data_IF_607744281615
#
_entry.id   IF_607744281615
#
_cell.length_a   1.000
_cell.length_b   1.000
_cell.length_c   1.000
_cell.angle_alpha   90.00
_cell.angle_beta   90.00
_cell.angle_gamma   90.00
#
_symmetry.space_group_name_H-M   'P 1'
#
loop_
_entity.id
_entity.type
_entity.pdbx_description
1 polymer ?
#
# COMPACT_ATOMS: atom_id res chain seq x y z
N UNK A 1 -20.16 -24.18 -24.43
CA UNK A 1 -19.86 -25.45 -24.28
C UNK A 1 -18.43 -26.28 -23.75
N UNK A 2 -17.88 -26.72 -25.21
CA UNK A 2 -16.77 -27.09 -25.31
C UNK A 2 -15.23 -26.36 -24.84
N UNK A 3 -15.52 -25.28 -25.27
CA UNK A 3 -14.77 -23.98 -25.56
C UNK A 3 -14.34 -23.58 -24.15
N UNK A 4 -15.56 -23.61 -23.35
CA UNK A 4 -15.35 -22.41 -21.78
C UNK A 4 -14.89 -23.59 -20.87
N UNK A 5 -15.18 -25.14 -20.88
CA UNK A 5 -14.46 -26.17 -19.70
C UNK A 5 -13.02 -26.14 -20.42
N UNK A 6 -12.13 -25.86 -21.66
CA UNK A 6 -11.15 -26.19 -22.30
C UNK A 6 -10.65 -24.55 -21.80
N UNK A 7 -10.83 -23.45 -21.49
CA UNK A 7 -10.94 -22.00 -21.15
C UNK A 7 -10.65 -21.99 -19.75
N UNK A 8 -11.16 -22.64 -18.75
CA UNK A 8 -11.00 -23.14 -17.72
C UNK A 8 -10.07 -23.67 -17.05
N UNK A 9 -10.15 -24.77 -17.58
CA UNK A 9 -8.89 -25.62 -17.39
C UNK A 9 -7.29 -25.41 -17.71
N UNK A 10 -7.48 -24.29 -18.94
CA UNK A 10 -6.04 -24.15 -19.05
C UNK A 10 -5.93 -22.84 -17.80
N UNK A 11 -6.66 -21.87 -17.75
CA UNK A 11 -6.46 -21.56 -16.69
C UNK A 11 -6.34 -21.87 -15.23
N UNK A 12 -7.02 -23.10 -15.05
CA UNK A 12 -6.37 -23.67 -13.58
C UNK A 12 -5.11 -23.50 -13.81
N UNK A 13 -4.65 -24.21 -14.92
CA UNK A 13 -3.11 -24.16 -15.54
C UNK A 13 -2.08 -23.80 -15.11
N UNK A 14 -2.54 -22.32 -15.54
CA UNK A 14 -1.68 -21.23 -15.63
C UNK A 14 -1.43 -20.64 -14.08
N UNK A 15 -3.06 -20.55 -13.41
CA UNK A 15 -2.98 -20.37 -11.87
C UNK A 15 -1.83 -21.30 -11.12
N UNK A 16 -1.93 -22.23 -11.75
CA UNK A 16 -0.71 -23.32 -10.92
C UNK A 16 0.89 -22.98 -11.07
N UNK A 17 1.18 -22.31 -11.99
CA UNK A 17 2.13 -21.60 -12.49
C UNK A 17 2.79 -20.51 -12.53
N UNK A 18 1.79 -19.46 -11.97
CA UNK A 18 1.49 -17.97 -11.96
C UNK A 18 2.81 -17.26 -10.70
N UNK A 19 3.49 -18.40 -9.76
CA UNK A 19 4.94 -18.12 -9.80
C UNK A 19 5.90 -17.79 -10.32
N UNK A 20 5.93 -18.45 -11.34
CA UNK A 20 7.26 -18.32 -12.02
C UNK A 20 6.82 -17.65 -13.40
N UNK A 21 5.41 -16.92 -13.63
CA UNK A 21 5.19 -16.49 -14.97
C UNK A 21 5.75 -15.24 -14.63
N UNK A 22 6.16 -14.20 -16.20
CA UNK A 22 7.35 -12.86 -16.02
C UNK A 22 5.38 -12.07 -16.31
N UNK A 23 5.82 -10.56 -15.75
CA UNK A 23 4.94 -9.54 -16.24
C UNK A 23 4.30 -9.36 -17.92
N UNK A 24 5.03 -9.93 -18.33
CA UNK A 24 5.03 -9.39 -19.91
C UNK A 24 4.02 -11.04 -20.07
N UNK A 25 3.47 -12.22 -19.77
CA UNK A 25 2.89 -13.16 -19.55
C UNK A 25 1.28 -12.65 -19.11
N UNK A 26 1.37 -11.70 -18.54
CA UNK A 26 -0.16 -11.52 -18.48
C UNK A 26 -0.71 -10.24 -18.78
N UNK A 27 -0.01 -9.83 -19.34
CA UNK A 27 -0.33 -8.78 -20.66
C UNK A 27 -1.39 -9.34 -21.53
N UNK A 28 -1.91 -9.18 -21.61
CA UNK A 28 -3.14 -9.88 -22.20
C UNK A 28 -3.96 -8.84 -23.24
N UNK A 29 -3.98 -8.86 -24.36
CA UNK A 29 -4.51 -7.52 -24.85
C UNK A 29 -6.62 -7.46 -24.46
N UNK A 30 -6.95 -6.59 -24.26
CA UNK A 30 -8.28 -6.59 -24.10
C UNK A 30 -9.10 -6.51 -25.36
N UNK A 31 -10.40 -7.24 -25.36
CA UNK A 31 -11.24 -7.91 -26.50
C UNK A 31 -11.52 -6.23 -27.41
N UNK A 32 -11.57 -6.54 -28.85
CA UNK A 32 -12.07 -5.46 -29.56
C UNK A 32 -13.37 -5.09 -29.38
N UNK A 33 -12.84 -3.67 -29.26
CA UNK A 33 -14.01 -2.59 -28.59
C UNK A 33 -14.24 -2.06 -27.23
N UNK A 34 -13.11 -2.86 -26.68
CA UNK A 34 -12.84 -2.29 -24.97
C UNK A 34 -11.96 -1.06 -25.30
N UNK A 35 -12.36 0.05 -24.55
CA UNK A 35 -11.38 1.38 -23.91
C UNK A 35 -10.24 0.98 -23.75
N UNK A 36 -10.03 -0.14 -22.78
CA UNK A 36 -8.66 -0.41 -21.87
C UNK A 36 -8.07 -1.59 -22.85
N UNK A 37 -6.68 -1.07 -23.14
CA UNK A 37 -5.61 -2.20 -23.38
C UNK A 37 -5.51 -3.13 -23.26
N UNK A 38 -5.83 -3.42 -21.96
CA UNK A 38 -5.47 -4.97 -21.05
C UNK A 38 -6.69 -5.50 -20.35
N UNK A 39 -6.70 -7.03 -20.88
CA UNK A 39 -7.93 -7.55 -19.87
C UNK A 39 -7.63 -7.96 -18.87
N UNK A 40 -7.76 -7.01 -17.54
CA UNK A 40 -7.52 -7.40 -16.40
C UNK A 40 -8.53 -8.18 -15.65
N UNK A 41 -9.84 -8.44 -16.49
CA UNK A 41 -10.74 -9.35 -15.81
C UNK A 41 -10.15 -10.95 -16.13
N UNK A 42 -9.14 -11.05 -17.10
CA UNK A 42 -9.01 -12.49 -17.39
C UNK A 42 -7.63 -12.85 -16.01
N UNK A 43 -6.64 -11.46 -15.92
CA UNK A 43 -5.91 -11.73 -15.00
C UNK A 43 -6.40 -11.61 -13.04
N UNK A 44 -7.38 -11.12 -13.61
CA UNK A 44 -8.32 -11.42 -11.52
C UNK A 44 -8.53 -12.84 -12.16
N UNK A 45 -9.09 -13.57 -12.94
CA UNK A 45 -9.87 -15.07 -12.73
C UNK A 45 -8.61 -15.78 -12.40
N UNK A 46 -7.48 -15.63 -12.95
CA UNK A 46 -5.92 -16.24 -12.99
C UNK A 46 -5.62 -16.38 -11.41
N UNK A 47 -5.39 -15.30 -10.87
CA UNK A 47 -4.90 -14.62 -9.26
C UNK A 47 -5.91 -15.28 -8.46
N UNK A 48 -7.54 -15.60 -8.78
CA UNK A 48 -8.29 -16.21 -7.83
C UNK A 48 -7.92 -17.90 -7.77
N UNK A 49 -8.07 -18.23 -8.92
CA UNK A 49 -7.50 -19.59 -9.16
C UNK A 49 -6.36 -20.31 -8.13
N UNK A 50 -5.36 -19.37 -8.27
CA UNK A 50 -4.53 -19.21 -7.76
C UNK A 50 -4.85 -19.40 -5.89
N UNK A 51 -5.62 -18.01 -5.90
CA UNK A 51 -5.46 -17.77 -3.76
C UNK A 51 -6.80 -19.76 -3.61
N UNK A 52 -7.64 -19.63 -4.27
CA UNK A 52 -8.61 -20.55 -3.81
C UNK A 52 -7.93 -21.66 -3.89
N UNK A 53 -7.00 -22.41 -4.30
CA UNK A 53 -6.06 -23.60 -4.23
C UNK A 53 -5.27 -23.60 -2.88
N UNK A 54 -5.03 -22.26 -2.55
CA UNK A 54 -4.33 -22.02 -1.46
C UNK A 54 -5.19 -22.41 0.08
N UNK A 55 -6.33 -21.75 0.13
CA UNK A 55 -7.31 -22.06 0.71
C UNK A 55 -8.19 -23.75 1.11
N UNK A 56 -8.31 -24.12 0.13
CA UNK A 56 -8.28 -25.53 0.32
C UNK A 56 -7.43 -26.42 0.65
N UNK A 57 -5.93 -26.46 0.40
CA UNK A 57 -5.24 -27.34 0.79
C UNK A 57 -4.74 -27.17 2.04
N UNK A 58 -5.22 -25.68 3.21
CA UNK A 58 -4.95 -25.84 4.26
C UNK A 58 -5.97 -26.41 5.56
N UNK A 59 -7.41 -26.99 4.89
CA UNK A 59 -8.30 -27.25 5.40
C UNK A 59 -8.18 -28.79 5.46
N UNK A 60 -7.60 -29.40 3.88
CA UNK A 60 -7.63 -30.82 3.91
C UNK A 60 -6.58 -31.67 4.73
N UNK A 61 -5.55 -30.61 5.54
CA UNK A 61 -4.55 -31.20 6.20
C UNK A 61 -4.95 -31.76 7.85
N UNK A 62 -6.47 -31.68 8.07
CA UNK A 62 -6.45 -31.91 9.91
C UNK A 62 -7.24 -33.41 9.49
N UNK A 63 -7.05 -33.84 9.10
CA UNK A 63 -7.66 -35.73 8.75
C UNK A 63 -7.22 -36.60 8.51
N UNK A 64 -6.38 -37.44 8.76
CA UNK A 64 -5.87 -38.74 8.74
C UNK A 64 -4.39 -38.68 8.36
N UNK A 65 -3.67 -39.53 9.32
CA UNK A 65 -2.16 -40.42 9.27
C UNK A 65 -1.93 -41.13 8.28
N UNK A 66 -0.93 -41.35 7.90
CA UNK A 66 0.20 -42.13 7.49
C UNK A 66 -0.09 -42.41 5.62
N UNK A 67 1.07 -41.98 5.06
CA UNK A 67 1.70 -42.47 4.18
C UNK A 67 1.46 -42.72 2.51
N UNK A 68 2.16 -41.85 1.87
CA UNK A 68 2.32 -41.75 0.42
C UNK A 68 3.63 -40.80 -0.31
N UNK A 69 4.42 -41.48 -0.21
CA UNK A 69 5.44 -40.16 -1.58
C UNK A 69 4.65 -40.45 -2.76
N UNK A 70 3.86 -39.54 -3.22
CA UNK A 70 3.94 -39.44 -4.31
C UNK A 70 3.02 -37.66 -4.73
N UNK A 71 3.30 -36.82 -4.96
CA UNK A 71 2.62 -35.37 -5.11
C UNK A 71 1.84 -35.28 -4.68
N UNK A 72 1.78 -34.53 -3.14
CA UNK A 72 0.98 -33.54 -2.68
C UNK A 72 0.20 -32.41 -3.26
N UNK A 73 -0.81 -32.19 -4.10
CA UNK A 73 -1.00 -30.48 -4.76
C UNK A 73 -1.87 -30.05 -3.48
N UNK A 74 -0.84 -29.56 -2.47
CA UNK A 74 -1.57 -28.91 -1.32
C UNK A 74 -0.36 -28.06 -0.22
N UNK A 75 0.54 -27.45 -0.91
CA UNK A 75 1.59 -26.72 -0.46
C UNK A 75 2.01 -25.84 -0.78
N UNK A 76 1.63 -24.59 -1.51
CA UNK A 76 2.29 -23.46 -2.16
C UNK A 76 2.97 -22.72 -1.45
N UNK A 77 4.50 -22.78 -0.61
CA UNK A 77 4.85 -21.84 0.36
C UNK A 77 4.57 -20.58 0.16
N UNK A 78 4.58 -19.88 1.80
CA UNK A 78 4.17 -18.84 1.66
C UNK A 78 5.15 -17.70 1.00
N UNK A 79 6.17 -18.17 0.14
CA UNK A 79 7.56 -17.62 -0.56
C UNK A 79 6.33 -17.91 -2.58
N UNK A 80 5.85 -18.90 -2.62
CA UNK A 80 4.97 -18.68 -3.76
C UNK A 80 3.42 -17.22 -3.80
N UNK A 81 2.89 -17.44 -2.57
CA UNK A 81 2.31 -16.37 -2.24
C UNK A 81 2.81 -15.21 -2.57
N UNK A 82 3.90 -14.73 -2.11
CA UNK A 82 5.16 -13.55 -1.87
C UNK A 82 5.66 -13.01 -3.50
N UNK A 83 5.78 -14.18 -3.99
CA UNK A 83 6.04 -14.45 -5.37
C UNK A 83 4.90 -13.74 -6.34
N UNK A 84 3.88 -14.75 -6.07
CA UNK A 84 2.74 -13.50 -7.09
C UNK A 84 2.33 -12.87 -6.50
N UNK A 85 2.04 -12.21 -5.41
CA UNK A 85 2.19 -10.85 -4.76
C UNK A 85 3.18 -9.61 -5.69
N UNK A 86 4.49 -9.99 -5.45
CA UNK A 86 5.10 -9.31 -6.12
C UNK A 86 4.89 -9.06 -8.00
N UNK A 87 4.89 -10.06 -8.68
CA UNK A 87 4.19 -10.12 -10.05
C UNK A 87 3.31 -9.27 -10.39
N UNK A 88 1.86 -9.33 -9.10
CA UNK A 88 1.06 -8.74 -9.36
C UNK A 88 1.33 -6.83 -8.90
N UNK A 89 2.11 -6.77 -8.09
CA UNK A 89 2.57 -5.20 -7.96
C UNK A 89 3.16 -4.84 -8.91
N UNK A 90 4.10 -5.44 -9.75
CA UNK A 90 4.57 -5.21 -11.43
C UNK A 90 3.68 -5.56 -12.33
N UNK A 91 2.62 -6.18 -12.73
CA UNK A 91 1.67 -6.20 -13.27
C UNK A 91 0.72 -4.48 -13.41
N UNK A 92 0.58 -4.41 -11.74
CA UNK A 92 -0.45 -3.28 -11.96
C UNK A 92 0.33 -2.14 -12.02
N UNK A 93 1.48 -1.81 -11.74
CA UNK A 93 2.50 -1.09 -12.37
C UNK A 93 2.58 -0.73 -13.85
N UNK A 94 2.27 -1.81 -14.77
CA UNK A 94 2.95 -1.47 -16.18
C UNK A 94 1.46 -1.24 -16.65
N UNK A 95 -0.07 -2.06 -15.80
CA UNK A 95 -1.18 -1.55 -16.68
C UNK A 95 -1.21 -0.33 -16.24
N UNK A 96 -0.87 0.49 -15.20
CA UNK A 96 -1.25 1.96 -14.85
C UNK A 96 -0.89 2.86 -15.77
N UNK A 97 -0.32 2.71 -16.52
CA UNK A 97 -0.09 3.68 -17.98
C UNK A 97 -0.84 3.58 -18.54
N UNK A 98 -1.64 2.66 -18.58
CA UNK A 98 -2.96 2.94 -19.62
C UNK A 98 -4.36 3.77 -18.90
N UNK A 99 -3.89 5.12 -19.94
CA UNK A 99 -5.54 6.15 -19.10
C UNK A 99 -6.75 5.84 -18.87
N UNK A 100 -7.03 4.50 -19.79
CA UNK A 100 -8.58 3.83 -19.85
C UNK A 100 -8.37 2.80 -18.67
N UNK A 101 -7.71 2.22 -17.92
CA UNK A 101 -7.77 1.76 -17.24
C UNK A 101 -8.69 1.93 -16.07
N UNK A 102 -9.62 1.20 -15.57
CA UNK A 102 -10.50 1.84 -14.59
C UNK A 102 -10.05 1.67 -13.19
N UNK A 103 -10.74 2.52 -12.36
CA UNK A 103 -10.03 2.65 -10.79
C UNK A 103 -10.62 1.75 -10.15
N UNK A 104 -11.54 1.10 -10.13
CA UNK A 104 -12.23 -0.25 -9.76
C UNK A 104 -11.51 -1.46 -9.91
N UNK A 105 -10.86 -1.76 -11.30
CA UNK A 105 -10.40 -3.14 -11.65
C UNK A 105 -9.07 -2.70 -10.98
N UNK A 106 -8.33 -1.61 -11.06
CA UNK A 106 -6.96 -1.42 -10.43
C UNK A 106 -7.21 -2.13 -9.15
N UNK A 107 -8.03 -1.23 -7.78
CA UNK A 107 -8.17 -1.50 -6.92
C UNK A 107 -8.49 -3.00 -6.34
N UNK A 108 -10.01 -3.27 -7.16
CA UNK A 108 -10.07 -4.83 -6.85
C UNK A 108 -8.91 -5.87 -7.09
N UNK A 109 -8.33 -6.04 -8.40
CA UNK A 109 -7.19 -6.50 -8.22
C UNK A 109 -5.94 -6.61 -7.29
N UNK A 110 -5.32 -5.54 -6.92
CA UNK A 110 -4.50 -5.43 -5.08
C UNK A 110 -4.91 -5.75 -4.55
N UNK A 111 -6.35 -5.86 -3.77
CA UNK A 111 -7.28 -5.88 -2.58
C UNK A 111 -7.13 -7.22 -2.96
N UNK A 112 -7.46 -8.38 -3.55
CA UNK A 112 -7.49 -10.05 -4.12
C UNK A 112 -6.00 -10.65 -2.84
N UNK A 113 -5.04 -9.79 -2.96
CA UNK A 113 -3.72 -9.91 -2.32
C UNK A 113 -3.54 -8.91 -0.69
N UNK A 114 -4.17 -8.48 -0.36
CA UNK A 114 -4.01 -7.54 0.49
C UNK A 114 -3.71 -8.75 1.92
N UNK A 115 -4.27 -9.76 1.76
CA UNK A 115 -3.99 -10.46 2.77
C UNK A 115 -2.87 -11.61 3.21
N UNK A 116 -1.69 -11.44 2.22
CA UNK A 116 -0.69 -11.62 1.79
C UNK A 116 0.89 -11.26 2.47
N UNK A 117 1.65 -11.33 3.99
CA UNK A 117 2.26 -10.71 4.48
C UNK A 117 3.65 -10.00 3.49
N UNK A 118 3.46 -9.16 2.74
CA UNK A 118 4.47 -8.76 1.85
C UNK A 118 5.95 -8.25 3.11
N UNK A 119 7.13 -8.44 3.20
CA UNK A 119 8.06 -7.74 3.47
C UNK A 119 8.12 -5.80 3.26
N UNK A 120 7.75 -5.96 1.87
CA UNK A 120 7.68 -4.43 1.86
C UNK A 120 6.35 -3.85 0.80
N UNK A 121 6.02 -2.70 0.80
CA UNK A 121 5.12 -1.98 -0.41
C UNK A 121 5.54 -0.88 -1.42
N UNK A 122 6.89 -0.83 -1.57
CA UNK A 122 7.53 -0.26 -2.96
C UNK A 122 6.83 -0.33 -3.81
N UNK A 123 6.69 -1.98 -4.30
CA UNK A 123 6.04 -2.01 -6.05
C UNK A 123 3.99 -1.50 -6.14
N UNK A 124 3.61 -1.77 -4.75
CA UNK A 124 2.76 -1.13 -4.45
C UNK A 124 2.23 0.62 -4.66
N UNK A 125 3.49 0.52 -3.95
CA UNK A 125 3.47 2.40 -4.46
C UNK A 125 4.00 3.37 -5.96
N UNK A 126 4.85 2.56 -6.39
CA UNK A 126 4.83 2.61 -7.88
C UNK A 126 4.02 2.55 -8.78
N UNK A 127 2.84 1.54 -8.25
CA UNK A 127 1.92 1.24 -9.39
C UNK A 127 1.13 2.22 -8.90
N UNK A 128 0.52 2.59 -7.61
CA UNK A 128 -0.10 3.62 -7.48
C UNK A 128 0.31 5.04 -7.62
N UNK A 129 1.81 5.10 -7.58
CA UNK A 129 2.25 6.28 -8.21
C UNK A 129 1.95 7.01 -9.30
N UNK A 130 2.41 5.16 -10.30
CA UNK A 130 1.90 5.71 -11.93
C UNK A 130 0.84 5.84 -12.28
N UNK A 131 -0.54 5.05 -11.68
CA UNK A 131 -1.77 5.28 -11.90
C UNK A 131 -2.22 6.87 -11.78
N UNK A 132 -1.87 7.33 -10.47
CA UNK A 132 -2.13 8.65 -10.49
C UNK A 132 -1.14 9.44 -10.98
N UNK A 133 -0.25 9.38 -12.10
CA UNK A 133 0.20 9.89 -12.83
C UNK A 133 -0.43 10.14 -14.30
N UNK A 134 -0.92 8.93 -14.52
CA UNK A 134 -1.65 9.09 -15.54
C UNK A 134 -3.24 9.08 -16.15
N UNK A 135 -3.49 8.89 -14.64
CA UNK A 135 -5.21 9.62 -14.25
C UNK A 135 -5.33 10.81 -13.43
N UNK A 136 -4.64 11.96 -13.80
CA UNK A 136 -4.95 13.21 -13.35
C UNK A 136 -6.76 13.50 -13.03
N UNK A 137 -7.43 13.13 -13.76
CA UNK A 137 -8.83 13.28 -13.38
C UNK A 137 -9.48 12.47 -12.35
N UNK A 138 -8.76 11.73 -11.61
CA UNK A 138 -8.87 10.71 -10.61
C UNK A 138 -9.51 11.79 -9.49
N UNK A 139 -11.01 11.54 -8.75
CA UNK A 139 -11.58 12.02 -7.42
C UNK A 139 -10.80 12.17 -6.41
N UNK A 140 -10.32 13.17 -5.59
CA UNK A 140 -10.18 12.95 -4.05
C UNK A 140 -10.73 11.91 -3.68
N UNK A 141 -12.02 11.04 -3.71
CA UNK A 141 -12.30 9.70 -2.87
C UNK A 141 -11.45 8.35 -3.45
N UNK A 142 -11.47 8.84 -5.16
CA UNK A 142 -10.72 7.43 -5.63
C UNK A 142 -9.27 7.54 -5.15
N UNK A 143 -8.63 8.68 -5.26
CA UNK A 143 -7.26 8.41 -4.59
C UNK A 143 -6.96 8.03 -3.15
N UNK A 144 -8.19 8.76 -2.44
CA UNK A 144 -7.12 8.36 -1.26
C UNK A 144 -8.28 6.51 -1.32
N UNK A 145 -8.46 6.18 -1.91
CA UNK A 145 -9.14 4.52 -1.88
C UNK A 145 -8.02 4.01 -2.39
N UNK A 146 -7.44 4.46 -3.78
CA UNK A 146 -6.06 3.53 -4.58
C UNK A 146 -5.21 3.85 -3.24
N UNK A 147 -4.90 5.15 -2.61
CA UNK A 147 -3.79 5.03 -1.36
C UNK A 147 -3.48 4.32 -0.38
N UNK A 148 -4.99 3.61 0.09
CA UNK A 148 -5.08 2.37 1.19
C UNK A 148 -4.54 1.75 0.57
N UNK A 149 -3.89 1.42 -0.75
CA UNK A 149 -3.59 -0.31 -0.88
C UNK A 149 -2.15 -0.49 -0.09
N UNK A 150 -1.52 0.77 0.29
CA UNK A 150 0.03 0.87 0.54
C UNK A 150 -0.19 0.79 2.07
N UNK A 151 0.87 -0.36 2.45
CA UNK A 151 0.83 0.38 4.17
C UNK A 151 2.54 1.41 4.14
N UNK A 152 2.23 2.58 4.39
CA UNK A 152 3.30 3.23 4.70
C UNK A 152 4.43 3.33 5.56
N UNK A 153 4.54 2.38 6.48
CA UNK A 153 5.34 1.55 7.29
C UNK A 153 6.17 0.55 6.82
N UNK A 154 5.87 0.09 5.95
CA UNK A 154 6.46 -0.80 4.98
C UNK A 154 6.91 -0.07 3.85
N UNK A 155 7.08 0.90 3.37
CA UNK A 155 8.34 1.59 2.48
C UNK A 155 9.63 1.79 3.28
N UNK A 156 10.28 1.30 1.98
CA UNK A 156 11.96 1.74 1.98
C UNK A 156 11.88 2.97 2.25
N UNK A 157 13.07 3.76 2.70
CA UNK A 157 13.77 4.99 2.11
C UNK A 157 13.77 5.53 1.58
N UNK A 158 13.95 5.31 0.76
CA UNK A 158 13.69 6.05 -1.08
C UNK A 158 12.62 6.01 -1.84
N UNK A 159 11.76 5.13 -1.23
CA UNK A 159 9.85 5.21 -1.38
C UNK A 159 9.48 6.11 -0.72
N UNK A 160 10.12 6.48 0.19
CA UNK A 160 9.60 7.51 1.14
C UNK A 160 10.14 8.58 0.56
N UNK A 161 11.01 8.99 0.63
CA UNK A 161 11.71 10.36 0.25
C UNK A 161 10.71 10.42 -1.48
N UNK A 162 10.42 9.45 -2.47
CA UNK A 162 10.23 10.18 -3.52
C UNK A 162 8.57 10.11 -3.18
N UNK A 163 8.00 9.17 -2.13
CA UNK A 163 6.29 10.09 -1.42
C UNK A 163 6.14 11.46 -1.18
N UNK A 164 7.28 11.73 -0.29
CA UNK A 164 7.18 13.08 0.00
C UNK A 164 7.51 14.46 -0.40
N UNK A 165 7.77 13.71 -1.53
CA UNK A 165 7.75 15.09 -2.67
C UNK A 165 6.60 14.55 -4.07
N UNK A 166 5.89 13.77 -3.92
CA UNK A 166 4.39 13.77 -4.68
C UNK A 166 3.37 14.04 -4.61
N UNK A 167 3.54 15.31 -5.03
CA UNK A 167 1.95 15.85 -4.68
C UNK A 167 0.66 15.48 -5.63
N UNK A 168 1.01 14.22 -6.10
CA UNK A 168 -0.43 13.54 -6.13
C UNK A 168 -0.98 12.69 -5.24
N UNK A 169 -0.53 12.27 -4.09
CA UNK A 169 -0.87 11.98 -2.85
C UNK A 169 -1.37 12.93 -2.14
N UNK A 170 -2.68 12.12 -1.18
CA UNK A 170 -3.31 12.83 -0.34
C UNK A 170 -2.57 13.34 0.95
N UNK A 171 -2.59 14.31 1.48
CA UNK A 171 -1.82 15.21 2.35
C UNK A 171 -1.69 13.89 4.13
N UNK A 172 -2.94 13.30 4.21
CA UNK A 172 -2.52 12.51 5.13
C UNK A 172 -1.61 11.38 5.05
N UNK A 173 -1.12 10.67 3.72
CA UNK A 173 -0.61 9.84 3.13
C UNK A 173 1.06 10.30 3.63
N UNK A 174 1.14 11.68 3.23
CA UNK A 174 2.46 12.41 3.04
C UNK A 174 3.07 12.45 4.48
N UNK A 175 2.17 12.55 5.58
CA UNK A 175 2.04 13.05 7.09
C UNK A 175 2.58 11.74 7.49
N UNK A 176 1.61 10.41 6.85
CA UNK A 176 2.08 8.77 7.55
C UNK A 176 3.14 8.31 7.28
N UNK A 177 4.01 8.90 6.29
CA UNK A 177 5.28 8.54 5.63
C UNK A 177 6.22 9.24 6.11
N UNK A 178 5.98 10.49 6.62
CA UNK A 178 7.00 11.19 7.16
C UNK A 178 7.38 10.74 8.96
N UNK A 179 6.14 10.51 9.51
CA UNK A 179 5.92 9.89 10.97
C UNK A 179 6.54 8.49 11.27
N UNK A 180 6.78 7.43 9.71
CA UNK A 180 7.29 6.42 9.90
C UNK A 180 8.62 6.79 9.68
N UNK A 181 9.09 7.65 8.98
CA UNK A 181 10.46 7.94 8.36
C UNK A 181 11.41 8.27 10.24
N UNK A 182 10.36 9.34 10.49
CA UNK A 182 11.04 9.89 12.04
C UNK A 182 11.05 8.52 12.97
N UNK A 183 10.01 7.23 12.99
CA UNK A 183 9.63 6.39 14.11
C UNK A 183 11.39 5.55 13.61
N UNK A 184 11.51 5.29 12.23
CA UNK A 184 12.49 4.11 12.31
C UNK A 184 13.84 4.74 12.07
N UNK A 185 14.00 6.58 12.21
CA UNK A 185 14.79 7.20 11.88
C UNK A 185 15.51 7.54 13.96
N UNK A 186 14.15 7.34 14.90
CA UNK A 186 14.44 7.36 16.29
C UNK A 186 15.07 5.78 16.75
N UNK A 187 14.50 5.05 16.24
CA UNK A 187 14.94 3.12 16.40
C UNK A 187 15.83 3.29 16.47
N UNK A 188 16.74 3.97 14.88
CA UNK A 188 18.75 3.65 14.73
C UNK A 188 18.94 4.56 16.13
N UNK A 189 18.72 5.51 16.09
CA UNK A 189 19.16 6.48 17.06
C UNK A 189 19.30 6.80 18.55
N UNK A 190 18.49 5.99 19.21
CA UNK A 190 18.18 5.05 20.45
C UNK A 190 16.93 6.53 21.47
N UNK A 191 16.28 7.43 20.32
CA UNK A 191 15.76 8.23 21.01
C UNK A 191 14.20 8.20 21.11
N UNK A 192 13.49 9.02 21.81
CA UNK A 192 11.79 8.73 22.33
C UNK A 192 10.86 9.07 20.63
N UNK A 193 10.45 8.18 20.52
CA UNK A 193 9.63 8.02 19.21
C UNK A 193 8.36 9.29 19.52
N UNK A 194 7.93 10.06 18.33
CA UNK A 194 6.92 10.62 18.50
C UNK A 194 5.31 9.87 18.18
N UNK A 195 4.62 10.57 19.37
CA UNK A 195 3.10 10.38 19.33
C UNK A 195 2.30 10.38 18.11
N UNK A 196 1.88 9.69 17.98
CA UNK A 196 0.65 10.15 16.80
C UNK A 196 -0.69 9.60 16.83
N UNK A 197 -1.73 10.08 17.05
CA UNK A 197 -3.14 10.05 17.32
C UNK A 197 -3.43 8.40 16.64
N UNK A 198 -4.30 8.09 17.93
CA UNK A 198 -4.51 6.64 16.72
C UNK A 198 -5.63 6.51 15.68
N UNK A 199 -5.92 7.63 15.27
CA UNK A 199 -7.04 7.75 14.21
C UNK A 199 -5.84 7.46 12.61
N UNK A 200 -4.53 7.79 12.69
CA UNK A 200 -3.58 8.22 11.77
C UNK A 200 -2.44 6.22 12.03
N UNK A 201 -2.46 5.75 13.26
CA UNK A 201 -2.52 4.58 12.77
C UNK A 201 -2.98 3.58 12.87
N UNK A 202 -4.16 3.39 13.14
CA UNK A 202 -5.07 2.82 12.85
C UNK A 202 -5.57 2.53 11.44
N UNK A 203 -5.38 3.40 10.33
CA UNK A 203 -5.65 3.34 8.35
C UNK A 203 -4.72 2.36 8.03
N UNK A 204 -3.84 1.94 8.72
CA UNK A 204 -3.01 1.33 8.05
C UNK A 204 -2.79 -0.11 8.63
N UNK A 205 -3.84 -0.94 9.82
CA UNK A 205 -4.15 -1.91 10.27
C UNK A 205 -5.39 -2.35 8.89
N UNK A 206 -5.11 -2.92 7.48
CA UNK A 206 -6.17 -3.60 7.25
C UNK A 206 -6.71 -4.75 7.56
N UNK A 207 -6.84 -4.65 8.92
CA UNK A 207 -7.54 -6.39 9.64
C UNK A 207 -9.33 -6.12 9.09
N UNK A 208 -9.40 -6.84 8.40
CA UNK A 208 -10.55 -6.69 7.48
C UNK A 208 -11.12 -7.92 8.96
N UNK A 209 -11.91 -7.12 9.91
CA UNK A 209 -12.63 -8.27 10.59
C UNK A 209 -13.96 -7.93 10.68
N UNK A 210 -14.73 -7.83 9.65
CA UNK A 210 -15.99 -8.25 10.17
C UNK A 210 -16.83 -7.02 10.81
N UNK A 211 -18.28 -6.57 9.56
CA UNK A 211 -19.47 -6.29 9.69
C UNK A 211 -20.05 -5.48 11.00
N UNK A 212 -19.92 -4.15 10.73
CA UNK A 212 -21.36 -3.49 11.43
C UNK A 212 -21.04 -1.72 10.46
N UNK A 213 -22.50 -1.92 9.78
CA UNK A 213 -22.46 -0.34 9.19
C UNK A 213 -22.36 1.10 10.19
N UNK A 214 -21.62 1.85 9.39
CA UNK A 214 -22.04 3.08 9.86
C UNK A 214 -21.73 3.88 8.82
N UNK A 215 -22.56 4.42 8.15
CA UNK A 215 -22.54 5.28 6.89
C UNK A 215 -21.90 7.01 7.01
N UNK A 216 -21.48 7.03 8.13
CA UNK A 216 -20.58 8.58 8.06
C UNK A 216 -18.82 8.38 8.13
N UNK A 217 -18.04 7.80 7.56
CA UNK A 217 -16.46 7.58 7.73
C UNK A 217 -15.78 8.41 6.47
N UNK A 218 -16.74 9.17 5.82
CA UNK A 218 -16.37 9.66 4.85
C UNK A 218 -15.02 10.94 5.11
N UNK A 219 -16.25 11.88 6.39
CA UNK A 219 -15.08 13.23 6.63
C UNK A 219 -13.62 13.30 7.62
N UNK A 220 -13.27 11.79 8.25
CA UNK A 220 -11.90 11.57 8.86
C UNK A 220 -10.66 12.31 7.99
N UNK A 221 -11.11 11.97 7.19
CA UNK A 221 -9.78 12.57 5.99
C UNK A 221 -9.77 13.82 5.42
N UNK A 222 -10.62 14.71 5.42
CA UNK A 222 -11.18 15.90 5.21
C UNK A 222 -9.92 17.07 6.59
N UNK A 223 -9.94 16.57 7.51
CA UNK A 223 -8.92 17.62 8.34
C UNK A 223 -7.79 17.94 7.73
N UNK A 224 -7.76 18.94 6.93
CA UNK A 224 -6.65 19.06 6.19
C UNK A 224 -5.80 20.06 7.11
N UNK A 225 -4.01 19.52 7.44
CA UNK A 225 -3.19 20.08 7.19
C UNK A 225 -2.99 21.56 6.75
N UNK A 226 -2.76 22.80 6.92
CA UNK A 226 -2.50 23.71 6.44
C UNK A 226 -1.67 23.63 5.21
N UNK A 227 -1.51 24.96 4.23
CA UNK A 227 -0.31 25.08 3.26
C UNK A 227 1.06 25.48 4.30
N UNK A 228 1.11 25.93 5.08
CA UNK A 228 2.10 26.56 5.89
C UNK A 228 2.48 25.08 6.81
N UNK A 229 1.85 24.57 7.15
CA UNK A 229 1.98 23.75 7.88
C UNK A 229 2.60 22.71 7.05
N UNK A 230 2.44 22.14 6.28
CA UNK A 230 3.00 21.37 5.03
C UNK A 230 4.61 21.87 4.81
N UNK A 231 4.73 23.09 4.24
CA UNK A 231 6.19 23.90 4.19
C UNK A 231 7.00 23.76 5.31
N UNK A 232 6.12 23.84 6.41
CA UNK A 232 7.22 23.83 7.75
C UNK A 232 7.36 22.20 7.94
N UNK A 233 7.06 21.21 7.84
CA UNK A 233 7.11 19.79 8.16
C UNK A 233 8.02 19.30 6.43
N UNK A 234 7.78 19.48 5.54
CA UNK A 234 8.78 19.64 4.62
C UNK A 234 10.08 20.17 4.67
N UNK A 235 10.14 21.46 5.39
CA UNK A 235 11.72 22.14 5.43
C UNK A 235 12.48 21.18 6.46
N UNK A 236 11.82 20.74 7.79
CA UNK A 236 12.32 20.25 8.75
C UNK A 236 12.77 19.16 8.49
N UNK A 237 12.20 18.22 7.57
CA UNK A 237 12.57 16.90 7.16
C UNK A 237 13.59 17.04 6.01
N UNK A 238 14.03 18.27 5.45
CA UNK A 238 15.25 18.57 4.80
C UNK A 238 16.19 18.63 5.83
N UNK A 239 15.18 19.78 6.53
CA UNK A 239 16.74 20.21 7.95
C UNK A 239 17.67 18.73 8.12
N UNK A 240 16.57 17.69 8.96
CA UNK A 240 16.94 16.78 9.10
C UNK A 240 17.90 15.99 8.32
N UNK A 241 17.77 15.78 7.16
CA UNK A 241 18.93 15.11 6.10
C UNK A 241 19.85 15.49 5.80
N UNK A 242 20.07 17.54 6.16
CA UNK A 242 21.86 17.55 6.57
C UNK A 242 22.45 17.47 7.01
N UNK A 243 21.59 17.45 8.86
CA UNK A 243 21.94 16.99 9.77
C UNK A 243 22.95 15.43 9.70
N UNK A 244 21.82 14.41 9.18
CA UNK A 244 22.47 13.23 8.92
C UNK A 244 23.27 13.14 8.00
N UNK A 245 23.72 13.81 6.85
CA UNK A 245 24.95 13.66 5.80
C UNK A 245 26.39 14.39 6.50
N UNK A 246 25.80 15.46 7.48
CA UNK A 246 27.03 15.89 8.36
C UNK A 246 27.21 15.10 9.44
N UNK A 247 27.02 13.90 9.69
CA UNK A 247 27.56 12.88 10.80
C UNK A 247 28.58 11.99 11.04
N UNK A 248 30.03 12.61 10.07
CA UNK A 248 30.66 11.68 9.77
C UNK A 248 32.10 13.33 10.25
N UNK A 249 31.87 13.54 11.66
CA UNK A 249 33.25 14.15 12.41
C UNK A 249 32.85 15.04 13.38
N UNK A 250 33.38 14.40 14.81
CA UNK A 250 33.10 15.06 15.78
C UNK A 250 32.01 15.89 16.08
N UNK A 251 31.99 15.18 17.71
CA UNK A 251 31.37 15.63 18.78
C UNK A 251 30.25 16.12 19.46
N UNK A 252 29.11 15.34 19.75
CA UNK A 252 28.26 15.86 21.39
C UNK A 252 28.65 17.58 21.64
N UNK A 253 27.19 17.78 21.54
CA UNK A 253 26.31 18.79 22.24
C UNK A 253 25.16 19.59 21.61
N UNK A 254 25.10 19.40 20.28
CA UNK A 254 24.29 20.45 19.56
C UNK A 254 22.72 19.41 18.92
N UNK A 255 22.84 17.90 19.34
CA UNK A 255 21.88 16.73 18.99
C UNK A 255 20.36 17.04 19.87
N UNK A 256 20.29 18.31 19.96
CA UNK A 256 19.01 18.67 20.83
C UNK A 256 18.21 19.59 20.43
N UNK A 257 18.01 20.07 19.22
CA UNK A 257 17.95 21.55 18.82
C UNK A 257 16.82 21.20 17.75
N UNK A 258 17.27 20.26 16.90
CA UNK A 258 16.37 19.89 15.52
C UNK A 258 15.31 19.02 16.41
N UNK A 259 15.20 18.27 17.17
CA UNK A 259 14.32 17.14 17.58
C UNK A 259 13.54 17.41 18.92
N UNK A 260 13.43 18.86 19.21
CA UNK A 260 12.45 19.79 20.47
C UNK A 260 11.40 20.13 19.33
N UNK A 261 11.53 20.74 17.98
CA UNK A 261 10.87 21.66 16.98
C UNK A 261 9.90 20.49 16.19
N UNK A 262 10.04 19.35 15.62
CA UNK A 262 9.52 18.61 15.14
C UNK A 262 8.21 17.67 16.32
N UNK A 263 8.45 17.90 17.53
CA UNK A 263 7.20 17.97 18.55
C UNK A 263 6.45 18.68 18.68
N UNK A 264 7.00 20.13 18.25
CA UNK A 264 6.21 21.05 18.46
C UNK A 264 4.87 21.16 16.90
N UNK A 265 5.42 20.92 15.80
CA UNK A 265 5.00 21.02 14.86
C UNK A 265 3.75 20.26 14.60
N UNK A 266 4.27 18.51 14.85
CA UNK A 266 3.25 17.67 14.96
C UNK A 266 2.01 17.78 16.02
N UNK A 267 3.13 18.45 17.29
CA UNK A 267 1.31 18.80 18.57
C UNK A 267 0.82 19.79 18.06
N UNK A 268 0.76 21.05 17.15
CA UNK A 268 0.21 21.82 16.72
C UNK A 268 -0.72 21.33 15.32
N UNK A 269 -0.05 20.75 14.76
CA UNK A 269 -1.08 19.85 13.55
C UNK A 269 -2.21 18.92 14.28
N UNK A 270 -1.96 18.43 15.19
CA UNK A 270 -2.86 17.66 15.69
C UNK A 270 -3.78 17.97 17.09
N UNK A 271 -3.01 19.06 17.28
CA UNK A 271 -3.82 19.70 18.72
C UNK A 271 -5.06 21.02 18.08
N UNK A 272 -5.29 21.15 17.12
CA UNK A 272 -6.10 22.56 16.74
C UNK A 272 -7.72 21.62 16.71
N UNK A 273 -7.71 20.23 17.29
CA UNK A 273 -9.25 19.86 17.58
C UNK A 273 -9.07 20.03 18.90
N UNK A 274 -9.65 20.92 19.47
CA UNK A 274 -9.90 21.26 20.55
C UNK A 274 -10.34 22.60 21.12
N UNK A 275 -11.16 23.11 20.44
CA UNK A 275 -11.77 24.41 21.26
C UNK A 275 -12.74 25.26 20.26
N UNK A 276 -13.86 25.12 20.11
CA UNK A 276 -14.84 25.91 20.06
C UNK A 276 -15.91 25.20 20.14
N UNK A 277 -16.44 26.22 21.15
CA UNK A 277 -17.43 25.97 22.28
C UNK A 277 -16.75 26.25 23.63
N UNK A 278 -17.09 27.63 24.16
CA UNK A 278 -18.43 28.08 24.72
C UNK A 278 -18.55 29.76 24.71
N UNK A 279 -20.04 29.59 24.03
CA UNK A 279 -20.88 30.88 24.44
C UNK A 279 -20.02 31.98 25.47
N UNK A 280 -20.67 33.28 24.90
CA UNK A 280 -20.31 34.78 25.20
C UNK A 280 -21.41 34.65 26.67
N UNK A 281 -21.05 35.33 27.43
CA UNK A 281 -21.68 36.02 28.29
C UNK A 281 -21.77 37.56 27.73
#
# INVERSE_FOLDING_TARGET
GSSDVAKKELMKKIGQQLEQASVNDLLIRAPEGDKSMYDVDTVKNIVREFLTRHQNSEIESTEGEENWEMQKPGILSEASKLMVAKLIDAYLAEIAGDPNLPVLKFVELADMLSGISRPGHDGLYRAIDMYLKEHPEVSKSERKRICRLMDCKKLSVDACMHAVQNERLPMRVIVQVLFFEQVRAAATSGTSTPDLPRSIRDLNNGSLRSSRSTPNGDEEWDTVATAEELKALKSEVAALRLENTRGSDKASFHKVKGILMTKKIFTKLWSSKGGNGETSG
#
